data_IF_607092729602
#
_entry.id   IF_607092729602
#
_cell.length_a   1.000
_cell.length_b   1.000
_cell.length_c   1.000
_cell.angle_alpha   90.00
_cell.angle_beta   90.00
_cell.angle_gamma   90.00
#
_symmetry.space_group_name_H-M   'P 1'
#
loop_
_entity.id
_entity.type
_entity.pdbx_description
1 polymer ?
#
# COMPACT_ATOMS: atom_id res chain seq x y z
N UNK A 1 -0.68 10.98 -16.16
CA UNK A 1 -0.88 10.48 -14.81
C UNK A 1 -1.27 12.32 -13.72
N UNK A 2 -2.22 12.37 -13.74
CA UNK A 2 -2.93 13.27 -12.98
C UNK A 2 -3.00 13.03 -11.33
N UNK A 3 -1.92 12.35 -10.54
CA UNK A 3 -1.70 11.80 -9.93
C UNK A 3 -1.89 12.80 -8.33
N UNK A 4 -1.39 13.90 -9.03
CA UNK A 4 -1.02 15.32 -8.30
C UNK A 4 -2.20 16.45 -8.10
N UNK A 5 -2.70 16.54 -9.10
CA UNK A 5 -4.12 17.14 -8.76
C UNK A 5 -5.17 17.10 -8.17
N UNK A 6 -5.34 14.97 -7.96
CA UNK A 6 -6.28 14.70 -7.11
C UNK A 6 -5.48 13.85 -5.74
N UNK A 7 -4.72 13.14 -5.46
CA UNK A 7 -4.19 13.32 -4.36
C UNK A 7 -3.35 14.31 -3.66
N UNK A 8 -3.94 15.75 -3.11
CA UNK A 8 -3.19 16.56 -2.97
C UNK A 8 -2.01 16.34 -1.44
N UNK A 9 -2.54 14.64 -1.12
CA UNK A 9 -1.39 14.34 0.40
C UNK A 9 -0.14 13.49 -0.31
N UNK A 10 -0.38 13.33 -1.43
CA UNK A 10 0.57 13.06 -2.47
C UNK A 10 1.90 13.77 -3.59
N UNK A 11 2.79 13.37 -3.15
CA UNK A 11 3.80 14.07 -3.74
C UNK A 11 4.90 13.43 -4.93
N UNK A 12 5.34 13.26 -6.74
CA UNK A 12 5.87 12.85 -6.95
C UNK A 12 6.72 13.75 -7.58
N UNK A 13 8.36 13.67 -7.47
CA UNK A 13 9.26 14.26 -7.12
C UNK A 13 9.27 14.27 -9.05
N UNK A 14 9.90 15.24 -9.65
CA UNK A 14 9.71 15.38 -10.94
C UNK A 14 10.83 15.41 -11.38
N UNK A 15 10.91 14.51 -12.57
CA UNK A 15 12.34 14.19 -13.50
C UNK A 15 13.23 15.98 -13.65
N UNK A 16 14.49 15.19 -13.79
CA UNK A 16 15.60 16.62 -14.28
C UNK A 16 15.94 16.38 -15.66
N UNK A 17 15.21 16.91 -16.41
CA UNK A 17 15.72 17.11 -18.08
C UNK A 17 17.19 17.00 -17.89
N UNK A 18 18.25 16.30 -18.57
CA UNK A 18 19.12 16.79 -18.91
C UNK A 18 20.31 16.08 -18.08
N UNK A 19 19.52 15.57 -16.86
CA UNK A 19 20.08 14.42 -15.86
C UNK A 19 19.79 13.32 -15.47
N UNK A 20 18.91 13.04 -16.34
CA UNK A 20 18.45 11.54 -17.16
C UNK A 20 18.88 10.86 -18.19
N UNK A 21 19.34 9.84 -18.36
CA UNK A 21 19.72 8.94 -18.87
C UNK A 21 18.79 7.94 -19.24
N UNK A 22 19.15 6.92 -20.16
CA UNK A 22 18.53 5.54 -20.03
C UNK A 22 18.59 4.91 -19.28
N UNK A 23 19.80 4.69 -18.54
CA UNK A 23 19.98 3.68 -17.27
C UNK A 23 19.86 4.64 -16.01
N UNK A 24 19.18 6.00 -15.94
CA UNK A 24 19.76 6.72 -14.46
C UNK A 24 18.25 7.71 -14.80
N UNK A 25 17.63 7.55 -13.51
CA UNK A 25 16.71 8.80 -13.52
C UNK A 25 17.34 9.63 -12.25
N UNK A 26 17.01 10.96 -12.55
CA UNK A 26 17.65 11.82 -11.34
C UNK A 26 16.25 12.85 -11.58
N UNK A 27 15.66 12.88 -10.55
CA UNK A 27 14.63 13.22 -10.06
C UNK A 27 14.47 14.85 -9.06
N UNK A 28 13.57 15.72 -8.48
CA UNK A 28 13.90 16.34 -7.24
C UNK A 28 14.12 15.32 -5.90
N UNK A 29 14.57 16.50 -5.05
CA UNK A 29 15.34 15.82 -3.87
C UNK A 29 13.74 16.06 -3.30
N UNK A 30 12.84 14.77 -2.62
CA UNK A 30 12.53 14.88 -1.60
C UNK A 30 13.01 15.14 0.02
N UNK A 31 12.68 16.13 0.70
CA UNK A 31 12.43 16.13 1.51
C UNK A 31 11.87 15.75 2.85
N UNK A 32 12.16 14.42 3.34
CA UNK A 32 11.82 13.28 4.05
C UNK A 32 12.55 12.03 4.43
N UNK A 33 12.16 11.35 5.33
CA UNK A 33 12.22 10.01 5.76
C UNK A 33 11.82 8.68 4.81
N UNK A 34 12.52 8.54 4.28
CA UNK A 34 11.78 6.60 4.15
C UNK A 34 11.15 5.98 4.72
N UNK A 35 9.89 5.77 4.25
CA UNK A 35 9.02 4.68 5.39
C UNK A 35 9.62 3.86 6.04
N UNK A 36 10.36 2.72 5.66
CA UNK A 36 11.19 1.95 5.75
C UNK A 36 11.97 2.08 6.84
N UNK A 37 13.19 3.28 6.73
CA UNK A 37 13.88 3.79 7.59
C UNK A 37 13.02 4.33 9.00
N UNK A 38 12.11 5.33 8.68
CA UNK A 38 11.43 5.35 9.97
C UNK A 38 10.86 3.82 10.92
N UNK A 39 10.86 2.95 9.97
CA UNK A 39 10.33 1.84 10.51
C UNK A 39 11.15 1.20 11.34
N UNK A 40 12.59 0.90 10.67
CA UNK A 40 13.77 0.34 11.51
C UNK A 40 14.20 0.98 12.72
N UNK A 41 13.78 2.22 12.83
CA UNK A 41 13.43 3.40 14.19
C UNK A 41 12.69 2.67 15.11
N UNK A 42 11.55 2.80 14.78
CA UNK A 42 11.05 2.07 15.31
C UNK A 42 11.31 0.55 16.25
N UNK A 43 11.40 -0.28 15.10
CA UNK A 43 11.88 -1.34 15.65
C UNK A 43 12.91 -1.64 16.44
N UNK A 44 13.93 -0.78 16.22
CA UNK A 44 14.92 -0.61 17.06
C UNK A 44 14.54 -0.32 18.85
N UNK A 45 13.57 0.68 18.61
CA UNK A 45 13.42 0.95 20.43
C UNK A 45 12.52 -0.54 20.70
N UNK A 46 11.69 -1.30 19.78
CA UNK A 46 11.01 -2.20 20.02
C UNK A 46 11.85 -3.60 20.64
N UNK A 47 13.23 -3.71 20.30
CA UNK A 47 13.89 -4.74 20.32
C UNK A 47 14.93 -4.24 21.44
N UNK A 48 14.96 -2.57 21.83
CA UNK A 48 15.35 -2.77 23.09
C UNK A 48 14.60 -2.63 24.17
N UNK A 49 13.51 -2.53 24.10
CA UNK A 49 12.76 -2.26 25.56
C UNK A 49 12.15 -4.10 25.52
N UNK A 50 12.22 -4.96 25.12
CA UNK A 50 12.46 -6.33 24.75
C UNK A 50 14.32 -7.18 25.31
N UNK A 51 14.90 -5.83 25.51
CA UNK A 51 16.41 -6.30 25.34
C UNK A 51 16.67 -7.56 24.98
N UNK A 52 16.52 -7.74 23.32
CA UNK A 52 17.07 -7.78 21.81
C UNK A 52 17.87 -7.26 21.21
N UNK A 53 18.58 -7.77 20.53
CA UNK A 53 19.54 -6.99 19.23
C UNK A 53 18.24 -6.96 17.99
N UNK A 54 18.50 -5.97 17.26
CA UNK A 54 17.89 -5.73 16.27
C UNK A 54 17.68 -6.98 15.12
N UNK A 55 19.02 -8.00 15.11
CA UNK A 55 18.76 -8.59 14.43
C UNK A 55 17.47 -9.86 14.84
N UNK A 56 17.95 -10.26 16.07
CA UNK A 56 17.32 -11.26 16.65
C UNK A 56 15.38 -10.82 16.83
N UNK A 57 15.58 -9.67 16.74
CA UNK A 57 14.18 -9.12 16.79
C UNK A 57 13.81 -8.93 15.29
N UNK A 58 14.17 -9.16 14.20
CA UNK A 58 13.77 -8.92 13.32
C UNK A 58 13.52 -10.80 12.79
N UNK A 59 14.62 -11.55 13.17
CA UNK A 59 14.30 -12.73 13.01
C UNK A 59 13.30 -13.61 13.44
N UNK A 60 12.58 -13.08 14.75
CA UNK A 60 11.69 -13.87 15.94
C UNK A 60 10.75 -13.06 15.19
N UNK A 61 10.10 -11.88 13.74
CA UNK A 61 9.38 -11.11 13.28
C UNK A 61 8.98 -11.84 12.33
N UNK A 62 9.86 -12.14 11.58
CA UNK A 62 9.50 -12.95 10.28
C UNK A 62 9.67 -14.63 10.48
N UNK A 63 9.91 -15.19 11.81
CA UNK A 63 9.16 -16.59 12.17
C UNK A 63 8.01 -16.30 12.54
N UNK A 64 7.31 -15.09 12.88
CA UNK A 64 6.01 -14.72 13.11
C UNK A 64 5.11 -14.76 12.05
N UNK A 65 6.13 -13.80 11.12
CA UNK A 65 5.20 -13.28 9.62
C UNK A 65 4.93 -14.92 8.89
N UNK A 66 6.16 -15.82 9.07
CA UNK A 66 6.11 -17.12 8.35
C UNK A 66 4.78 -18.00 9.41
N UNK A 67 4.60 -17.65 10.42
CA UNK A 67 4.10 -18.54 10.66
C UNK A 67 2.23 -18.06 11.05
N UNK A 68 2.07 -17.10 10.59
CA UNK A 68 0.91 -16.25 10.49
C UNK A 68 0.26 -16.12 11.79
N UNK A 69 1.74 -15.75 12.90
CA UNK A 69 1.17 -15.38 14.11
C UNK A 69 1.17 -13.93 14.05
N UNK A 70 1.98 -13.50 13.31
CA UNK A 70 2.08 -12.06 13.30
C UNK A 70 1.26 -10.93 12.84
N UNK A 71 0.16 -11.71 11.77
CA UNK A 71 -1.08 -11.16 11.64
C UNK A 71 -2.29 -11.41 12.97
N UNK A 72 -2.01 -11.90 13.55
CA UNK A 72 -2.92 -12.53 15.08
C UNK A 72 -2.67 -11.92 16.02
N UNK A 73 -1.21 -11.34 16.31
CA UNK A 73 -0.77 -10.58 17.34
C UNK A 73 -1.53 -9.23 16.73
N UNK A 74 -1.15 -8.54 15.35
CA UNK A 74 -1.77 -7.32 14.80
C UNK A 74 -2.96 -6.94 14.98
N UNK A 75 -3.91 -8.09 14.87
CA UNK A 75 -5.45 -8.24 15.09
C UNK A 75 -6.14 -7.74 16.33
N UNK A 76 -5.19 -8.67 17.68
CA UNK A 76 -5.20 -8.32 19.02
C UNK A 76 -5.16 -7.05 19.50
N UNK A 77 -3.81 -6.53 18.73
CA UNK A 77 -3.42 -5.36 19.67
C UNK A 77 -4.37 -4.21 19.36
N UNK A 78 -4.79 -3.08 20.54
CA UNK A 78 -5.97 -1.98 20.13
C UNK A 78 -4.64 -0.99 19.77
N UNK A 79 -5.30 -0.72 18.59
CA UNK A 79 -4.67 0.55 17.68
C UNK A 79 -5.85 1.44 17.40
N UNK A 80 -5.14 2.73 17.99
CA UNK A 80 -6.19 3.63 18.30
C UNK A 80 -7.01 4.01 16.84
N UNK A 81 -8.20 4.47 16.98
CA UNK A 81 -8.88 4.82 15.86
C UNK A 81 -8.24 6.26 15.31
N UNK A 82 -8.18 6.34 14.05
CA UNK A 82 -7.22 7.37 13.36
C UNK A 82 -7.79 8.90 13.64
N UNK A 83 -9.28 8.69 14.45
CA UNK A 83 -9.44 10.31 14.71
C UNK A 83 -8.49 10.17 16.51
N UNK A 84 -8.37 9.63 17.10
CA UNK A 84 -7.36 9.90 18.16
C UNK A 84 -6.06 10.48 17.95
N UNK A 85 -5.36 9.31 16.99
CA UNK A 85 -4.52 9.34 16.71
C UNK A 85 -3.82 11.02 16.13
N UNK A 86 -5.36 11.22 14.54
CA UNK A 86 -5.17 12.80 14.70
C UNK A 86 -5.54 13.77 15.78
N UNK A 87 -5.98 13.80 16.57
CA UNK A 87 -6.10 14.37 18.01
C UNK A 87 -4.54 14.49 18.69
N UNK A 88 -4.39 13.45 19.27
CA UNK A 88 -3.06 13.55 19.59
C UNK A 88 -1.81 13.41 18.48
N UNK A 89 -1.75 13.27 17.60
CA UNK A 89 -0.67 14.45 16.53
C UNK A 89 -1.06 15.93 16.78
N UNK A 90 -2.44 16.42 16.63
CA UNK A 90 -2.51 18.23 16.67
C UNK A 90 -2.13 18.74 18.03
N UNK A 91 -2.38 17.57 18.97
CA UNK A 91 -2.00 18.42 20.20
C UNK A 91 -0.40 18.74 20.10
N UNK A 92 0.49 17.41 19.70
CA UNK A 92 1.59 17.17 19.71
C UNK A 92 1.94 18.45 19.07
N UNK A 93 1.37 18.63 17.86
CA UNK A 93 2.32 19.75 16.53
C UNK A 93 1.87 21.09 17.59
N UNK A 94 0.87 21.20 17.86
CA UNK A 94 0.40 22.33 18.86
C UNK A 94 1.30 22.92 19.74
N UNK A 95 2.03 22.02 20.86
CA UNK A 95 3.08 21.84 21.84
C UNK A 95 4.09 22.40 21.20
N UNK A 96 4.56 21.99 19.96
CA UNK A 96 6.28 21.70 19.45
C UNK A 96 5.87 23.60 18.99
N UNK A 97 4.68 23.94 18.21
CA UNK A 97 4.58 25.35 17.83
C UNK A 97 4.89 26.37 18.94
N UNK A 98 3.97 25.64 20.01
CA UNK A 98 4.30 26.65 21.60
C UNK A 98 5.94 27.06 21.93
N UNK A 99 6.37 25.92 21.87
CA UNK A 99 8.13 25.19 22.72
C UNK A 99 8.58 25.92 21.65
N UNK A 100 8.85 25.97 20.09
CA UNK A 100 9.60 26.91 19.11
C UNK A 100 9.12 28.34 19.68
N UNK A 101 8.09 28.92 19.55
CA UNK A 101 7.61 30.22 19.80
C UNK A 101 8.59 30.69 21.24
N UNK A 102 9.03 29.90 22.41
CA UNK A 102 9.77 30.02 23.15
C UNK A 102 10.74 30.32 23.07
N UNK A 103 11.54 29.47 22.41
CA UNK A 103 12.72 29.27 21.72
C UNK A 103 12.94 30.29 20.66
N UNK A 104 12.17 30.78 20.05
CA UNK A 104 12.08 32.04 19.38
C UNK A 104 12.30 33.29 20.04
N UNK A 105 11.62 33.51 21.08
CA UNK A 105 11.57 34.35 21.88
C UNK A 105 12.70 34.36 22.56
N UNK A 106 13.18 33.16 23.15
CA UNK A 106 14.63 33.40 24.09
C UNK A 106 15.91 33.98 22.96
N UNK A 107 15.82 33.06 22.16
CA UNK A 107 16.82 32.93 21.07
C UNK A 107 17.26 34.58 20.12
N UNK A 108 16.04 35.24 20.02
CA UNK A 108 16.04 36.70 20.07
C UNK A 108 16.55 38.14 21.02
N UNK A 109 15.96 37.61 21.88
CA UNK A 109 15.82 38.66 23.48
C UNK A 109 17.36 38.28 24.13
N UNK A 110 17.20 37.15 25.28
CA UNK A 110 18.01 36.52 25.92
C UNK A 110 19.08 36.67 25.57
N UNK A 111 19.54 35.91 24.41
CA UNK A 111 20.69 35.11 23.42
C UNK A 111 21.65 36.81 23.33
N UNK A 112 21.15 37.54 22.77
CA UNK A 112 21.57 39.12 22.32
C UNK A 112 22.20 39.66 23.52
N UNK A 113 21.07 39.69 24.63
CA UNK A 113 21.49 40.49 25.99
C UNK A 113 22.20 39.90 26.86
N UNK A 114 22.17 38.62 27.08
CA UNK A 114 23.16 38.29 28.41
C UNK A 114 24.38 37.15 27.50
N UNK A 115 24.69 37.19 26.38
CA UNK A 115 25.61 36.44 25.62
C UNK A 115 25.34 34.98 26.39
N UNK A 116 24.35 34.45 26.00
CA UNK A 116 24.18 32.77 25.85
C UNK A 116 24.06 32.04 24.83
N UNK A 117 24.05 31.19 24.90
CA UNK A 117 23.90 29.58 23.76
C UNK A 117 22.67 29.82 23.11
N UNK A 118 22.52 30.00 21.69
CA UNK A 118 20.85 29.70 20.76
C UNK A 118 20.80 28.36 21.26
N UNK A 119 18.92 27.96 21.76
CA UNK A 119 18.65 26.72 21.64
C UNK A 119 18.22 26.19 20.09
N UNK A 120 18.53 25.10 19.67
CA UNK A 120 17.65 24.50 18.67
C UNK A 120 16.40 24.61 18.48
N UNK A 121 15.87 24.79 17.55
CA UNK A 121 14.56 24.49 17.22
C UNK A 121 14.00 23.22 17.43
N UNK A 122 13.39 23.02 18.43
CA UNK A 122 12.46 21.37 18.48
C UNK A 122 11.95 21.08 16.40
N UNK A 123 12.62 20.26 16.04
CA UNK A 123 12.05 19.72 14.73
C UNK A 123 11.14 18.73 14.85
N UNK A 124 10.02 19.37 14.28
CA UNK A 124 8.58 18.28 14.47
C UNK A 124 9.05 17.20 13.48
N UNK A 125 8.79 15.78 14.37
CA UNK A 125 8.29 14.55 14.04
C UNK A 125 6.98 14.24 13.43
N UNK A 126 7.54 14.28 12.11
CA UNK A 126 6.12 13.98 11.34
C UNK A 126 5.07 12.88 11.95
N UNK A 127 4.37 12.93 12.38
CA UNK A 127 3.71 11.66 13.24
C UNK A 127 2.63 12.01 11.96
N UNK A 128 2.35 10.67 10.96
CA UNK A 128 1.75 10.15 10.28
C UNK A 128 0.77 9.54 10.68
N UNK A 129 -0.64 9.55 11.08
CA UNK A 129 -1.29 8.54 11.40
C UNK A 129 -1.24 6.99 10.37
N UNK A 130 -0.93 5.93 10.92
CA UNK A 130 -0.89 4.82 10.01
C UNK A 130 -2.01 4.48 9.56
N UNK A 131 -3.54 4.69 9.87
CA UNK A 131 -4.63 4.81 9.10
C UNK A 131 -4.79 5.36 7.85
N UNK A 132 -4.11 6.61 7.84
CA UNK A 132 -4.36 7.57 6.64
C UNK A 132 -3.21 7.20 5.52
N UNK A 133 -2.07 6.78 5.86
CA UNK A 133 -1.15 6.07 5.59
C UNK A 133 -1.88 4.97 4.45
N UNK A 134 -2.19 3.79 5.24
CA UNK A 134 -2.85 2.53 4.55
C UNK A 134 -4.10 3.17 3.44
N UNK A 135 -5.29 3.60 3.99
CA UNK A 135 -6.18 4.29 3.01
C UNK A 135 -5.64 4.78 2.08
N UNK A 136 -4.36 6.13 1.97
CA UNK A 136 -3.98 6.52 0.71
C UNK A 136 -3.37 6.00 -0.08
N UNK A 137 -2.36 5.30 0.46
CA UNK A 137 -2.03 4.29 -0.35
C UNK A 137 -2.84 3.05 -1.09
N UNK A 138 -3.39 2.75 -0.61
CA UNK A 138 -4.88 1.82 -1.36
C UNK A 138 -5.67 2.57 -2.13
N UNK A 139 -5.99 4.31 -1.68
CA UNK A 139 -7.11 4.79 -2.52
C UNK A 139 -6.12 5.46 -4.11
N UNK A 140 -4.69 5.38 -3.95
CA UNK A 140 -4.07 6.05 -4.97
C UNK A 140 -3.70 5.18 -5.91
N UNK A 141 -3.35 3.48 -5.16
CA UNK A 141 -2.77 2.41 -6.15
C UNK A 141 -4.66 2.02 -6.81
N UNK A 142 -5.57 2.15 -5.99
CA UNK A 142 -6.76 1.30 -7.01
C UNK A 142 -6.90 2.41 -7.64
N UNK A 143 -6.48 3.85 -7.63
CA UNK A 143 -7.03 4.55 -9.19
C UNK A 143 -6.08 4.68 -10.14
N UNK A 144 -4.85 4.34 -10.08
CA UNK A 144 -3.75 3.90 -10.96
C UNK A 144 -4.39 2.69 -11.63
N UNK A 145 -4.11 1.94 -10.87
CA UNK A 145 -4.86 0.29 -11.50
C UNK A 145 -6.51 0.36 -12.26
N UNK A 146 -7.21 0.99 -11.19
CA UNK A 146 -8.78 0.43 -11.97
C UNK A 146 -9.11 1.55 -13.09
N UNK A 147 -9.00 3.36 -12.84
CA UNK A 147 -9.65 4.37 -13.65
C UNK A 147 -8.35 4.88 -14.36
N UNK A 148 -7.01 4.68 -14.22
CA UNK A 148 -5.89 5.70 -14.81
C UNK A 148 -5.67 4.15 -15.85
N UNK A 149 -5.60 3.06 -16.03
CA UNK A 149 -5.53 1.67 -16.36
C UNK A 149 -3.67 1.26 -16.45
N UNK A 150 -2.86 1.97 -15.94
CA UNK A 150 -1.67 2.21 -16.05
C UNK A 150 -1.49 2.83 -14.21
N UNK A 151 -0.22 2.03 -13.83
CA UNK A 151 -0.18 1.58 -12.39
C UNK A 151 1.55 1.11 -12.03
N UNK A 152 2.33 1.24 -10.92
CA UNK A 152 3.63 0.29 -10.73
C UNK A 152 3.43 -0.69 -10.12
N UNK A 153 3.54 -1.66 -10.46
CA UNK A 153 3.84 -3.13 -10.39
C UNK A 153 4.51 -3.43 -9.02
N UNK A 154 5.06 -2.70 -8.44
CA UNK A 154 6.14 -2.95 -7.19
C UNK A 154 5.90 -1.64 -6.48
N UNK A 155 4.71 -1.36 -5.37
CA UNK A 155 5.01 -0.05 -4.39
C UNK A 155 5.40 -0.28 -3.36
N UNK A 156 6.82 -1.05 -3.14
CA UNK A 156 7.55 -1.61 -2.28
C UNK A 156 7.79 -0.12 -1.50
N UNK A 157 7.62 -0.57 -0.03
CA UNK A 157 7.67 0.60 1.13
C UNK A 157 9.24 1.21 0.79
N UNK A 158 9.98 0.94 0.94
CA UNK A 158 11.43 1.39 0.28
C UNK A 158 11.10 2.89 -0.60
N UNK A 159 10.39 2.84 -1.47
CA UNK A 159 9.90 3.73 -2.39
C UNK A 159 8.70 5.03 -1.97
N UNK A 160 8.54 4.86 -0.75
CA UNK A 160 7.97 5.70 -0.16
C UNK A 160 8.21 6.78 1.13
N UNK A 161 8.49 7.64 0.98
CA UNK A 161 8.93 8.83 1.68
C UNK A 161 7.46 9.60 2.94
N UNK A 162 7.97 9.67 3.97
CA UNK A 162 7.33 10.77 4.73
C UNK A 162 7.80 12.14 4.92
N UNK A 163 7.18 13.04 4.03
CA UNK A 163 7.39 14.26 3.71
C UNK A 163 7.37 15.03 5.16
N UNK A 164 8.21 15.78 5.60
CA UNK A 164 8.45 17.14 6.42
C UNK A 164 7.14 17.75 6.85
N UNK A 165 6.35 17.94 5.52
CA UNK A 165 4.69 18.91 5.33
C UNK A 165 3.67 17.71 5.97
N UNK A 166 4.22 16.42 6.09
CA UNK A 166 3.08 15.57 6.13
C UNK A 166 2.20 14.91 5.62
N UNK A 167 2.92 14.94 3.94
CA UNK A 167 2.98 14.24 2.79
C UNK A 167 3.45 13.06 2.24
N UNK A 168 3.28 12.41 1.74
CA UNK A 168 3.36 11.30 1.30
C UNK A 168 4.22 11.38 -0.45
N UNK A 169 5.70 11.42 -0.38
CA UNK A 169 6.54 10.93 -1.52
C UNK A 169 6.15 9.76 -2.16
N UNK A 170 6.25 9.74 -3.18
CA UNK A 170 6.48 7.89 -3.85
C UNK A 170 7.67 8.21 -5.34
N UNK A 171 8.43 7.69 -5.00
CA UNK A 171 9.82 7.78 -5.82
C UNK A 171 9.91 6.99 -7.02
N UNK A 172 9.23 6.16 -6.84
CA UNK A 172 9.44 4.72 -7.82
C UNK A 172 8.01 4.70 -8.93
N UNK A 173 8.38 4.48 -9.93
CA UNK A 173 7.51 3.96 -10.87
C UNK A 173 7.72 2.85 -11.92
N UNK A 174 8.72 1.97 -11.55
CA UNK A 174 9.70 1.17 -12.35
C UNK A 174 8.52 -0.11 -12.60
N UNK A 175 8.64 -1.19 -13.15
CA UNK A 175 7.50 -1.74 -13.91
C UNK A 175 6.68 -1.45 -14.08
N UNK A 176 5.90 -0.04 -14.55
CA UNK A 176 4.74 0.12 -15.12
C UNK A 176 3.91 -0.90 -16.09
N UNK A 177 2.63 -1.20 -15.40
CA UNK A 177 1.91 -1.94 -16.25
C UNK A 177 0.77 -1.14 -16.59
N UNK A 178 -0.03 -1.45 -17.60
CA UNK A 178 -1.25 -1.51 -18.33
C UNK A 178 -2.43 -2.20 -18.24
N UNK A 179 -3.40 -1.96 -17.64
CA UNK A 179 -4.50 -2.57 -18.23
C UNK A 179 -5.19 -1.92 -19.33
N UNK A 180 -5.92 -2.68 -19.83
CA UNK A 180 -6.94 -2.61 -21.38
C UNK A 180 -8.28 -1.89 -20.18
N UNK A 181 -9.46 -1.57 -20.64
CA UNK A 181 -10.33 -0.86 -19.86
C UNK A 181 -11.43 -2.45 -20.08
N UNK A 182 -11.21 -3.26 -20.71
CA UNK A 182 -11.83 -4.29 -20.53
C UNK A 182 -11.30 -5.27 -19.35
N UNK A 183 -10.10 -4.90 -19.10
CA UNK A 183 -9.58 -5.90 -18.07
C UNK A 183 -9.71 -5.14 -16.48
N UNK A 184 -9.51 -4.09 -16.51
CA UNK A 184 -9.94 -3.14 -15.91
C UNK A 184 -11.78 -3.32 -15.33
N UNK A 185 -12.45 -3.30 -16.27
CA UNK A 185 -13.92 -3.90 -15.80
C UNK A 185 -14.23 -4.72 -15.00
N UNK A 186 -13.19 -5.70 -16.10
CA UNK A 186 -13.34 -7.59 -15.06
C UNK A 186 -12.77 -7.10 -13.87
N UNK A 187 -11.46 -6.28 -13.61
CA UNK A 187 -10.99 -6.45 -12.27
C UNK A 187 -11.72 -5.83 -11.00
N UNK A 188 -12.60 -5.13 -11.41
CA UNK A 188 -13.23 -4.24 -10.74
C UNK A 188 -14.34 -4.55 -10.45
N UNK A 189 -15.26 -5.54 -11.70
CA UNK A 189 -16.60 -6.32 -11.26
C UNK A 189 -15.54 -7.44 -9.94
N UNK A 190 -14.63 -8.13 -9.88
CA UNK A 190 -14.25 -9.39 -9.52
C UNK A 190 -13.93 -8.61 -7.68
N UNK A 191 -13.61 -7.24 -7.69
CA UNK A 191 -12.88 -6.63 -6.50
C UNK A 191 -14.30 -6.30 -5.75
N UNK A 192 -15.77 -6.10 -6.62
CA UNK A 192 -17.19 -5.97 -5.81
C UNK A 192 -17.47 -7.38 -5.51
N UNK A 193 -17.61 -8.38 -6.16
CA UNK A 193 -17.74 -9.67 -5.86
C UNK A 193 -16.44 -10.23 -4.65
N UNK A 194 -16.02 -10.05 -4.76
CA UNK A 194 -14.46 -10.64 -3.56
C UNK A 194 -15.12 -10.06 -1.85
N UNK A 195 -16.09 -8.74 -2.37
CA UNK A 195 -16.35 -7.88 -0.79
C UNK A 195 -18.23 -8.28 -0.49
N UNK A 196 -18.90 -8.52 -1.60
CA UNK A 196 -20.08 -8.78 -1.34
C UNK A 196 -20.91 -10.00 -1.97
N UNK A 197 -20.30 -10.90 -2.86
CA UNK A 197 -20.70 -12.11 -3.74
C UNK A 197 -20.14 -13.16 -3.05
N UNK A 198 -20.90 -14.59 -4.04
CA UNK A 198 -20.57 -15.48 -3.75
C UNK A 198 -19.34 -16.38 -4.24
N UNK A 199 -18.97 -17.41 -3.62
CA UNK A 199 -17.97 -18.24 -3.75
C UNK A 199 -17.78 -18.71 -5.13
N UNK A 200 -18.93 -18.94 -6.12
CA UNK A 200 -19.51 -19.71 -6.87
C UNK A 200 -19.09 -18.09 -8.29
N UNK A 201 -20.02 -17.23 -7.59
CA UNK A 201 -19.78 -16.12 -8.72
C UNK A 201 -18.26 -15.79 -8.60
N UNK A 202 -17.38 -15.81 -7.51
CA UNK A 202 -15.77 -15.26 -7.90
C UNK A 202 -15.47 -16.20 -8.52
N UNK A 203 -15.86 -17.90 -8.58
CA UNK A 203 -14.88 -18.28 -9.61
C UNK A 203 -14.76 -18.47 -11.09
N UNK A 204 -16.39 -18.27 -10.96
CA UNK A 204 -16.77 -18.08 -12.21
C UNK A 204 -16.15 -16.78 -12.79
N UNK A 205 -16.63 -15.36 -12.41
CA UNK A 205 -15.50 -14.65 -12.80
C UNK A 205 -14.26 -14.46 -12.96
N UNK A 206 -13.72 -14.96 -12.05
CA UNK A 206 -11.91 -15.23 -12.24
C UNK A 206 -11.41 -16.13 -13.24
N UNK A 207 -12.33 -17.31 -13.81
CA UNK A 207 -12.23 -17.97 -14.75
C UNK A 207 -12.37 -16.80 -15.83
N UNK A 208 -13.20 -16.45 -15.95
CA UNK A 208 -13.73 -15.67 -16.95
C UNK A 208 -12.76 -14.30 -17.19
N UNK A 209 -12.28 -14.21 -16.36
CA UNK A 209 -10.92 -13.42 -16.38
C UNK A 209 -9.47 -13.81 -17.22
N UNK A 210 -9.53 -15.20 -17.58
CA UNK A 210 -8.74 -16.38 -17.93
C UNK A 210 -7.71 -16.82 -16.93
N UNK A 211 -8.14 -16.56 -15.56
CA UNK A 211 -7.62 -17.84 -14.93
C UNK A 211 -7.56 -19.20 -15.11
N UNK A 212 -6.88 -20.07 -15.37
CA UNK A 212 -6.96 -21.39 -15.30
C UNK A 212 -5.95 -22.26 -14.47
N UNK A 213 -6.55 -23.40 -14.20
CA UNK A 213 -5.55 -24.25 -13.02
C UNK A 213 -5.85 -25.68 -14.05
N UNK A 214 -5.17 -26.75 -13.86
CA UNK A 214 -5.13 -28.01 -14.38
C UNK A 214 -6.24 -28.48 -14.65
N UNK A 215 -6.83 -28.84 -13.46
CA UNK A 215 -8.20 -29.54 -12.92
C UNK A 215 -9.62 -28.20 -12.64
N UNK A 216 -9.40 -27.46 -13.32
CA UNK A 216 -10.25 -26.19 -12.84
C UNK A 216 -11.21 -25.97 -11.74
N UNK A 217 -10.31 -26.91 -10.31
CA UNK A 217 -10.97 -26.95 -9.49
C UNK A 217 -10.99 -25.64 -8.80
N UNK A 218 -12.79 -25.35 -7.97
CA UNK A 218 -13.50 -23.99 -7.87
C UNK A 218 -12.74 -23.89 -6.55
N UNK A 219 -12.08 -24.84 -5.51
CA UNK A 219 -11.50 -24.37 -4.54
C UNK A 219 -10.50 -23.11 -4.56
N UNK A 220 -9.53 -24.26 -5.22
CA UNK A 220 -7.92 -23.53 -5.63
C UNK A 220 -8.45 -21.60 -6.62
N UNK A 221 -9.48 -21.88 -7.27
CA UNK A 221 -9.63 -20.61 -8.30
C UNK A 221 -10.00 -19.44 -7.29
N UNK A 222 -11.18 -19.80 -6.13
CA UNK A 222 -11.35 -19.31 -5.32
C UNK A 222 -10.42 -18.67 -4.33
N UNK A 223 -9.53 -19.42 -3.91
CA UNK A 223 -8.39 -19.42 -2.82
C UNK A 223 -7.51 -18.46 -3.56
N UNK A 224 -7.34 -18.52 -4.78
CA UNK A 224 -6.01 -17.69 -5.81
C UNK A 224 -7.06 -16.04 -5.53
N UNK A 225 -7.92 -16.24 -6.11
CA UNK A 225 -8.95 -14.26 -5.95
C UNK A 225 -8.87 -14.27 -4.67
N UNK A 226 -9.17 -14.37 -3.66
CA UNK A 226 -9.34 -14.23 -2.72
C UNK A 226 -7.55 -13.41 -1.70
N UNK A 227 -6.68 -14.53 -2.28
CA UNK A 227 -5.48 -14.30 -1.50
C UNK A 227 -4.47 -12.93 -2.42
N UNK A 228 -4.98 -12.79 -3.74
CA UNK A 228 -4.62 -11.92 -4.43
C UNK A 228 -5.06 -11.09 -4.15
N UNK A 229 -6.42 -10.76 -3.93
CA UNK A 229 -7.29 -8.88 -3.84
C UNK A 229 -7.59 -8.78 -3.01
N UNK A 230 -8.18 -9.76 -1.87
CA UNK A 230 -9.17 -9.71 -0.82
C UNK A 230 -8.24 -9.56 0.86
N UNK A 231 -7.90 -10.88 1.19
CA UNK A 231 -7.25 -11.40 2.20
C UNK A 231 -6.09 -12.12 2.10
N UNK A 232 -5.32 -12.27 2.78
CA UNK A 232 -4.45 -12.98 3.57
C UNK A 232 -4.47 -13.68 5.04
N UNK A 233 -5.47 -13.59 5.61
CA UNK A 233 -5.25 -13.79 6.84
C UNK A 233 -5.74 -15.56 7.40
N UNK A 234 -5.43 -15.75 7.95
CA UNK A 234 -5.56 -17.21 8.54
C UNK A 234 -6.24 -18.15 8.28
N UNK A 235 -8.08 -17.18 8.28
CA UNK A 235 -9.22 -17.76 7.78
C UNK A 235 -9.17 -17.72 6.06
N UNK A 236 -8.33 -17.18 5.63
CA UNK A 236 -8.21 -17.59 4.37
C UNK A 236 -7.25 -18.66 3.63
N UNK A 237 -5.89 -18.26 4.73
CA UNK A 237 -4.87 -18.99 4.37
C UNK A 237 -4.65 -20.18 4.83
N UNK A 238 -5.66 -20.74 5.75
CA UNK A 238 -5.58 -21.45 6.43
C UNK A 238 -4.91 -21.99 7.68
N UNK A 239 -4.32 -21.41 8.47
CA UNK A 239 -3.49 -20.72 9.29
C UNK A 239 -1.85 -21.17 8.75
N UNK A 240 -1.52 -20.65 7.44
CA UNK A 240 -0.32 -20.55 7.15
C UNK A 240 -0.45 -19.13 6.54
N UNK A 241 1.18 -19.12 6.33
CA UNK A 241 1.36 -17.23 5.69
C UNK A 241 1.07 -17.39 4.23
N UNK A 242 0.78 -16.43 3.30
CA UNK A 242 0.62 -16.20 2.17
C UNK A 242 1.47 -17.22 1.05
N UNK A 243 2.94 -17.04 1.25
CA UNK A 243 3.56 -17.56 0.50
C UNK A 243 3.51 -19.03 0.24
N UNK A 244 3.59 -19.76 1.65
CA UNK A 244 3.42 -20.83 1.67
C UNK A 244 1.71 -21.54 1.07
N UNK A 245 0.86 -20.68 2.00
CA UNK A 245 -0.54 -20.79 1.14
C UNK A 245 -0.36 -21.19 -0.47
N UNK A 246 -0.17 -20.48 -0.94
CA UNK A 246 0.29 -20.02 -2.83
C UNK A 246 0.87 -21.41 -3.15
N UNK A 247 1.77 -21.78 -2.73
CA UNK A 247 2.56 -22.91 -2.63
C UNK A 247 1.38 -24.22 -3.22
N UNK A 248 0.95 -24.50 -1.53
CA UNK A 248 -0.27 -25.35 -1.39
C UNK A 248 -1.49 -25.18 -2.24
N UNK A 249 -1.64 -24.21 -2.40
CA UNK A 249 -2.49 -23.98 -3.71
C UNK A 249 -2.11 -24.80 -4.63
N UNK A 250 -0.55 -24.43 -5.40
CA UNK A 250 -0.05 -24.64 -6.73
C UNK A 250 0.16 -26.22 -6.19
N UNK A 251 0.30 -27.06 -5.56
CA UNK A 251 0.60 -28.79 -5.53
C UNK A 251 -0.85 -28.91 -5.65
N UNK A 252 -2.33 -28.30 -4.77
CA UNK A 252 -2.91 -28.90 -4.90
C UNK A 252 -3.87 -28.76 -6.74
N UNK A 253 -3.61 -28.43 -7.17
CA UNK A 253 -3.95 -27.82 -8.61
C UNK A 253 -2.95 -26.86 -9.29
N UNK A 254 -2.54 -27.09 -10.39
CA UNK A 254 -1.17 -26.61 -11.10
C UNK A 254 -2.03 -25.29 -11.56
N UNK A 255 -1.22 -24.76 -11.51
CA UNK A 255 -1.75 -22.74 -12.18
C UNK A 255 -1.53 -23.45 -13.38
N UNK A 256 -2.11 -23.16 -14.87
CA UNK A 256 -1.73 -23.15 -15.82
C UNK A 256 -2.07 -21.75 -16.57
N UNK A 257 -2.50 -20.75 -16.12
CA UNK A 257 -3.06 -19.75 -16.86
C UNK A 257 -3.28 -18.86 -15.87
N UNK A 258 -2.06 -17.66 -15.60
CA UNK A 258 -3.17 -16.42 -14.57
C UNK A 258 -2.16 -15.13 -15.05
N UNK A 259 -3.29 -14.32 -16.03
CA UNK A 259 -2.67 -13.51 -16.69
C UNK A 259 -1.91 -12.41 -16.11
N UNK A 260 -0.48 -11.77 -16.63
CA UNK A 260 0.56 -11.20 -15.57
C UNK A 260 -0.08 -9.72 -15.65
N UNK A 261 -0.74 -8.83 -15.91
CA UNK A 261 -1.65 -7.99 -16.16
C UNK A 261 -2.23 -7.53 -14.11
N UNK A 262 -2.97 -8.89 -13.97
CA UNK A 262 -4.01 -9.28 -12.82
C UNK A 262 -2.61 -9.62 -11.77
N UNK A 263 -1.64 -10.31 -11.81
CA UNK A 263 -0.79 -11.39 -11.42
C UNK A 263 -0.37 -9.57 -10.40
N UNK A 264 0.23 -8.71 -11.47
CA UNK A 264 0.99 -7.78 -11.15
C UNK A 264 -0.13 -6.69 -10.08
N UNK A 265 -1.35 -6.46 -10.68
CA UNK A 265 -1.92 -6.18 -9.69
C UNK A 265 -2.24 -6.92 -8.11
N UNK A 266 -2.17 -7.88 -8.19
CA UNK A 266 -2.28 -8.58 -7.00
C UNK A 266 -1.51 -8.90 -6.28
N UNK A 267 -0.21 -8.29 -6.60
CA UNK A 267 1.38 -8.31 -5.87
C UNK A 267 1.02 -6.66 -5.27
N UNK A 268 0.26 -5.42 -6.14
CA UNK A 268 0.30 -4.58 -5.50
C UNK A 268 -0.24 -4.86 -3.99
N UNK A 269 -1.40 -5.63 -4.42
CA UNK A 269 -2.79 -5.63 -2.92
C UNK A 269 -1.98 -6.44 -1.88
N UNK A 270 -0.92 -7.61 -2.17
CA UNK A 270 -0.28 -7.64 -0.93
C UNK A 270 0.70 -7.70 -0.66
N UNK A 271 1.26 -6.26 -1.06
CA UNK A 271 2.54 -5.50 -0.60
C UNK A 271 1.76 -4.25 0.11
N UNK A 272 0.50 -3.80 0.06
CA UNK A 272 -0.10 -3.02 0.69
C UNK A 272 -0.64 -3.53 2.23
N UNK A 273 -1.47 -4.70 1.67
CA UNK A 273 -1.82 -5.39 2.85
C UNK A 273 -0.23 -6.35 3.89
N UNK A 274 0.63 -6.56 3.55
CA UNK A 274 1.77 -6.74 4.25
C UNK A 274 2.22 -5.42 4.85
N UNK A 275 2.15 -4.39 4.44
CA UNK A 275 2.53 -2.92 4.95
C UNK A 275 1.45 -2.58 6.37
N UNK A 276 0.59 -3.27 5.73
CA UNK A 276 -0.77 -2.93 7.08
C UNK A 276 -0.99 -3.69 8.11
N UNK A 277 -0.83 -5.26 8.06
CA UNK A 277 -0.38 -5.95 8.96
C UNK A 277 1.17 -5.86 9.54
N UNK A 278 2.07 -5.03 9.30
CA UNK A 278 2.90 -4.89 10.13
C UNK A 278 2.79 -3.65 10.81
N UNK A 279 2.45 -2.37 10.32
CA UNK A 279 1.87 -1.36 11.07
C UNK A 279 0.65 -1.50 11.88
N UNK A 280 0.33 -2.81 11.58
CA UNK A 280 -0.95 -3.75 13.03
C UNK A 280 -2.10 -2.67 12.82
N UNK A 281 -2.27 -2.73 11.10
CA UNK A 281 -3.76 -2.41 10.80
C UNK A 281 -4.00 -3.78 9.36
N UNK A 282 -3.88 -4.78 9.55
CA UNK A 282 -4.45 -5.83 8.84
C UNK A 282 -6.03 -5.39 8.36
N UNK A 283 -6.09 -5.62 6.99
CA UNK A 283 -7.04 -5.08 6.25
C UNK A 283 -7.37 -5.97 5.19
N UNK A 284 -9.03 -6.05 4.28
CA UNK A 284 -9.20 -6.22 3.32
C UNK A 284 -9.00 -5.27 2.13
N UNK A 285 -8.42 -5.40 1.34
CA UNK A 285 -7.69 -4.69 -0.65
C UNK A 285 -9.30 -4.81 -1.11
N UNK A 286 -10.03 -5.50 -1.23
CA UNK A 286 -11.33 -5.57 -1.82
C UNK A 286 -12.13 -4.98 -1.18
N UNK A 287 -12.38 -4.85 -0.16
CA UNK A 287 -13.32 -3.92 0.76
C UNK A 287 -12.74 -2.07 0.31
N UNK A 288 -11.60 -2.04 0.69
CA UNK A 288 -10.53 -0.79 0.30
C UNK A 288 -10.60 -0.37 -1.12
N UNK A 289 -10.90 -0.93 -1.85
CA UNK A 289 -10.87 -0.89 -3.37
C UNK A 289 -12.14 -1.05 -3.94
N UNK A 290 -13.20 -1.42 -3.36
CA UNK A 290 -14.71 -1.72 -3.40
C UNK A 290 -15.36 -0.28 -4.38
N UNK A 291 -15.18 1.06 -3.00
CA UNK A 291 -15.63 2.51 -4.03
C UNK A 291 -15.30 2.45 -4.96
N UNK A 292 -13.74 2.79 -5.64
CA UNK A 292 -13.46 2.99 -6.53
C UNK A 292 -14.17 2.04 -7.71
N UNK A 293 -14.02 0.37 -7.71
CA UNK A 293 -14.41 -0.20 -8.26
C UNK A 293 -16.23 0.13 -8.58
N UNK A 294 -16.70 0.08 -8.02
CA UNK A 294 -18.10 0.62 -7.96
C UNK A 294 -18.22 1.74 -9.46
N UNK A 295 -17.64 2.72 -8.65
CA UNK A 295 -17.31 4.20 -9.48
C UNK A 295 -17.04 3.46 -10.94
N UNK A 296 -16.09 3.36 -11.10
CA UNK A 296 -15.76 2.80 -12.42
C UNK A 296 -16.85 1.81 -13.25
N UNK A 297 -17.62 1.03 -12.73
CA UNK A 297 -18.60 0.36 -12.99
C UNK A 297 -19.44 0.84 -13.60
N UNK A 298 -20.28 1.71 -12.46
CA UNK A 298 -20.96 2.79 -12.79
C UNK A 298 -21.10 3.75 -14.35
N UNK A 299 -19.43 4.52 -13.93
CA UNK A 299 -19.28 5.49 -15.20
C UNK A 299 -19.22 4.80 -16.47
N UNK A 300 -19.08 3.06 -16.82
CA UNK A 300 -19.46 2.54 -17.76
C UNK A 300 -20.74 1.49 -17.52
N UNK A 301 -21.41 1.45 -17.02
CA UNK A 301 -22.85 0.56 -17.07
C UNK A 301 -23.51 0.31 -18.46
N UNK A 302 -23.39 1.38 -19.11
CA UNK A 302 -24.32 1.94 -20.41
C UNK A 302 -23.77 1.10 -21.37
N UNK A 303 -22.73 1.20 -21.88
CA UNK A 303 -21.43 0.87 -22.54
C UNK A 303 -21.88 -0.85 -23.08
N UNK A 304 -21.85 -1.10 -24.05
CA UNK A 304 -21.96 -2.45 -24.97
C UNK A 304 -20.60 -2.96 -24.74
N UNK A 305 -20.90 -4.27 -24.24
CA UNK A 305 -19.61 -5.60 -24.08
C UNK A 305 -19.17 -5.66 -25.06
N UNK A 306 -19.89 -5.39 -26.58
CA UNK A 306 -19.54 -5.33 -28.00
C UNK A 306 -18.46 -4.63 -28.17
N UNK A 307 -18.88 -3.33 -28.01
CA UNK A 307 -18.07 -2.11 -28.06
C UNK A 307 -16.74 -2.32 -26.93
N UNK A 308 -16.81 -2.49 -25.75
CA UNK A 308 -15.44 -2.77 -24.90
C UNK A 308 -14.44 -3.92 -25.04
N UNK A 309 -14.66 -4.65 -26.30
CA UNK A 309 -14.16 -5.86 -26.64
C UNK A 309 -13.77 -5.36 -27.84
N UNK A 310 -14.04 -4.88 -28.64
CA UNK A 310 -13.15 -4.14 -29.75
C UNK A 310 -12.02 -3.01 -29.75
N UNK A 311 -11.99 -2.86 -28.41
CA UNK A 311 -10.30 -2.38 -28.23
C UNK A 311 -9.06 -3.21 -27.94
N UNK A 312 -9.95 -4.29 -27.76
CA UNK A 312 -8.71 -5.36 -27.48
C UNK A 312 -7.76 -5.75 -28.82
N UNK A 313 -7.80 -5.32 -29.82
CA UNK A 313 -6.75 -5.45 -30.73
C UNK A 313 -5.83 -4.98 -31.49
N UNK A 314 -5.12 -4.90 -30.67
CA UNK A 314 -3.69 -4.01 -30.38
C UNK A 314 -3.14 -4.66 -29.03
N UNK A 315 -2.54 -6.05 -29.91
CA UNK A 315 -1.83 -6.64 -29.05
C UNK A 315 -0.26 -5.92 -29.56
N UNK A 316 0.47 -5.85 -28.62
CA UNK A 316 2.06 -5.37 -29.13
C UNK A 316 2.98 -6.85 -29.03
N UNK A 317 3.13 -7.22 -29.78
CA UNK A 317 4.36 -8.29 -30.36
C UNK A 317 5.43 -7.89 -29.68
#
# INVERSE_FOLDING_TARGET
HNIMPRFPNVVIPRPIPGMSTEFVLVMEKLDGTKLVDALKIEQAKMATEQGKTLEEFEQEMMTKYLSGELYREAKKKYTPSAFIINTYASLIRTINRIKNLCIFIYNHTIVPILKRYPIDYIEQYVFINPHEIIDLLNEVHAHEILIDGIFNGDPHPGNIFLLKNGKIGLIDFGQVQELSLSHRLKLAKLIVLLSEGTKEEIVQHYISMGTRTRHMNPYVIEKLARLGFDRDDPEICEGKNAQLFFEDLGKLDKIIQLPDGYLMAARVGLLLRGLGTWLQLPHSTAQKWTPIAKKLLDTYKDIDEQFLNSFVSVDYS
#
